data_IF_931147433560
#
_entry.id   IF_931147433560
#
_cell.length_a   1.000
_cell.length_b   1.000
_cell.length_c   1.000
_cell.angle_alpha   90.00
_cell.angle_beta   90.00
_cell.angle_gamma   90.00
#
_symmetry.space_group_name_H-M   'P 1'
#
loop_
_entity.id
_entity.type
_entity.pdbx_description
1 polymer ?
#
# COMPACT_ATOMS: atom_id res chain seq x y z
N UNK A 1 -15.41 7.18 7.14
CA UNK A 1 -13.84 7.46 7.58
C UNK A 1 -13.49 6.21 6.98
N UNK A 2 -13.33 4.90 7.65
CA UNK A 2 -12.55 3.90 7.08
C UNK A 2 -13.11 3.40 5.65
N UNK A 3 -14.28 3.62 4.97
CA UNK A 3 -14.46 3.23 3.88
C UNK A 3 -13.70 3.65 2.34
N UNK A 4 -13.54 4.87 2.62
CA UNK A 4 -12.50 5.16 1.48
C UNK A 4 -11.11 4.64 1.68
N UNK A 5 -10.49 4.83 2.23
CA UNK A 5 -9.31 3.87 2.42
C UNK A 5 -9.44 3.15 1.74
N UNK A 6 -10.28 2.12 2.34
CA UNK A 6 -10.47 0.52 1.28
C UNK A 6 -10.87 0.57 0.00
N UNK A 7 -11.21 1.73 -0.56
CA UNK A 7 -12.23 1.95 -2.19
C UNK A 7 -10.19 1.87 -2.42
N UNK A 8 -9.45 2.92 -1.70
CA UNK A 8 -8.22 3.52 -2.62
C UNK A 8 -7.41 2.34 -2.62
N UNK A 9 -7.13 1.60 -1.26
CA UNK A 9 -6.55 0.32 -1.31
C UNK A 9 -7.26 -0.62 -2.61
N UNK A 10 -8.42 -0.90 -2.46
CA UNK A 10 -8.36 -1.39 -4.27
C UNK A 10 -8.45 -1.11 -5.08
N UNK A 11 -8.37 0.39 -5.31
CA UNK A 11 -7.73 0.34 -7.15
C UNK A 11 -6.10 0.29 -6.66
N UNK A 12 -5.54 0.19 -6.11
CA UNK A 12 -4.16 -0.17 -6.18
C UNK A 12 -4.00 -1.70 -6.49
N UNK A 13 -4.76 -2.45 -5.88
CA UNK A 13 -4.96 -3.78 -6.02
C UNK A 13 -4.83 -4.24 -7.27
N UNK A 14 -6.36 -3.01 -8.14
CA UNK A 14 -6.56 -3.47 -9.86
C UNK A 14 -5.76 -2.97 -10.51
N UNK A 15 -5.00 -2.30 -10.47
CA UNK A 15 -3.44 -1.65 -10.96
C UNK A 15 -3.03 -3.15 -11.33
N UNK A 16 -2.51 -4.06 -10.03
CA UNK A 16 -1.62 -4.89 -9.94
C UNK A 16 -2.25 -5.54 -10.78
N UNK A 17 -3.64 -6.22 -10.55
CA UNK A 17 -4.35 -7.44 -11.42
C UNK A 17 -4.22 -7.27 -12.85
N UNK A 18 -4.58 -5.38 -13.29
CA UNK A 18 -4.28 -5.56 -14.47
C UNK A 18 -2.77 -5.68 -15.19
N UNK A 19 -1.70 -5.55 -14.11
CA UNK A 19 -0.17 -5.58 -14.55
C UNK A 19 -0.34 -7.09 -15.52
N UNK A 20 -0.38 -7.78 -13.74
CA UNK A 20 0.01 -9.44 -13.71
C UNK A 20 -1.29 -9.68 -15.48
N UNK A 21 -2.22 -9.50 -15.83
CA UNK A 21 -3.06 -9.88 -16.59
C UNK A 21 -2.77 -10.00 -17.70
N UNK A 22 -2.25 -8.60 -18.23
CA UNK A 22 -1.31 -7.97 -19.53
C UNK A 22 0.25 -8.66 -19.32
N UNK A 23 0.98 -9.86 -18.59
CA UNK A 23 1.89 -9.79 -18.49
C UNK A 23 2.98 -9.07 -18.36
N UNK A 24 2.79 -8.02 -17.99
CA UNK A 24 4.16 -6.88 -17.77
C UNK A 24 5.19 -7.30 -17.47
N UNK A 25 6.20 -6.16 -18.60
CA UNK A 25 7.75 -6.41 -17.35
C UNK A 25 7.48 -5.78 -16.35
N UNK A 26 8.60 -5.73 -15.92
CA UNK A 26 9.34 -4.41 -14.39
C UNK A 26 9.46 -3.40 -14.63
N UNK A 27 9.90 -3.17 -15.75
CA UNK A 27 9.80 -1.42 -16.31
C UNK A 27 8.63 -0.93 -17.12
N UNK A 28 7.57 -1.86 -17.32
CA UNK A 28 6.36 -1.26 -17.73
C UNK A 28 4.94 -1.47 -16.90
N UNK A 29 5.16 -2.44 -15.74
CA UNK A 29 4.81 -2.17 -14.53
C UNK A 29 5.11 -1.33 -13.42
N UNK A 30 6.44 -0.12 -13.82
CA UNK A 30 6.83 0.42 -12.85
C UNK A 30 5.79 1.87 -13.94
N UNK A 31 6.11 2.11 -15.07
CA UNK A 31 5.48 2.87 -15.42
C UNK A 31 4.04 3.27 -15.30
N UNK A 32 3.04 1.54 -15.20
CA UNK A 32 2.15 1.76 -14.75
C UNK A 32 1.71 2.25 -13.64
N UNK A 33 2.66 1.84 -12.52
CA UNK A 33 2.53 2.36 -11.30
C UNK A 33 2.70 3.12 -10.92
N UNK A 34 3.49 3.95 -11.48
CA UNK A 34 3.68 5.73 -11.48
C UNK A 34 2.76 6.32 -12.31
N UNK A 35 2.07 5.93 -12.75
CA UNK A 35 0.71 6.80 -13.88
C UNK A 35 -0.38 6.76 -12.91
N UNK A 36 -0.67 5.40 -12.67
CA UNK A 36 -2.35 4.88 -11.95
C UNK A 36 -1.80 4.56 -10.67
N UNK A 37 -0.96 4.15 -10.16
CA UNK A 37 -0.96 3.93 -8.23
C UNK A 37 -0.45 5.31 -7.71
N UNK A 38 0.57 5.96 -8.26
CA UNK A 38 1.22 6.70 -7.38
C UNK A 38 0.23 8.32 -7.25
N UNK A 39 -0.66 8.41 -7.94
CA UNK A 39 -1.58 9.75 -7.76
C UNK A 39 -2.95 9.25 -6.38
N UNK A 40 -2.79 7.63 -6.67
CA UNK A 40 -4.10 6.98 -5.75
C UNK A 40 -3.03 7.13 -3.96
N UNK A 41 -2.04 6.92 -3.97
CA UNK A 41 -1.13 6.78 -3.05
C UNK A 41 -1.09 8.58 -2.47
N UNK A 42 -1.05 9.21 -3.16
CA UNK A 42 -0.22 10.72 -2.68
C UNK A 42 -1.83 10.97 -2.15
N UNK A 43 -3.23 10.96 -2.40
CA UNK A 43 -4.37 11.19 -2.52
C UNK A 43 -4.66 10.72 -0.99
N UNK A 44 -4.57 9.25 -0.83
CA UNK A 44 -4.16 8.89 0.35
C UNK A 44 -3.39 9.53 1.34
N UNK A 45 -2.41 9.13 1.27
CA UNK A 45 -1.40 10.08 2.13
C UNK A 45 -1.93 11.79 2.54
N UNK A 46 -2.43 12.60 1.47
CA UNK A 46 -3.10 13.78 1.90
C UNK A 46 -4.53 13.32 2.98
N UNK A 47 -5.12 12.78 2.77
CA UNK A 47 -6.36 12.17 3.37
C UNK A 47 -5.96 11.64 4.95
N UNK A 48 -5.19 10.64 5.03
CA UNK A 48 -4.07 10.36 6.64
C UNK A 48 -3.96 11.58 7.33
N UNK A 49 -3.18 12.64 6.41
CA UNK A 49 -2.63 13.45 7.59
C UNK A 49 -3.46 14.51 7.38
N UNK A 50 -4.91 15.09 6.62
CA UNK A 50 -5.95 15.82 7.50
C UNK A 50 -6.64 14.80 8.55
N UNK A 51 -6.83 13.65 8.49
CA UNK A 51 -7.71 13.09 9.38
C UNK A 51 -6.22 12.45 10.11
N UNK A 52 -5.44 12.85 10.75
CA UNK A 52 -4.69 12.97 11.56
C UNK A 52 -4.62 14.25 12.49
N UNK A 53 -4.90 14.95 11.42
CA UNK A 53 -4.96 16.77 12.53
C UNK A 53 -6.05 16.73 13.28
N UNK A 54 -7.33 15.98 12.52
CA UNK A 54 -8.43 15.88 13.25
C UNK A 54 -8.49 15.03 14.10
N UNK A 55 -7.96 14.13 14.75
CA UNK A 55 -7.62 12.99 15.70
C UNK A 55 -6.74 13.74 16.59
N UNK A 56 -7.27 12.97 18.04
CA UNK A 56 -6.26 12.68 19.07
C UNK A 56 -5.15 11.93 19.02
N UNK A 57 -3.86 12.65 19.05
CA UNK A 57 -2.53 12.29 19.35
C UNK A 57 -2.14 10.87 19.93
N UNK A 58 -2.81 10.56 20.80
CA UNK A 58 -3.02 9.44 22.11
C UNK A 58 -4.00 8.60 21.43
N UNK A 59 -4.80 8.41 20.30
CA UNK A 59 -5.50 7.53 20.00
C UNK A 59 -5.00 6.53 18.99
N UNK A 60 -5.60 4.83 18.89
CA UNK A 60 -5.26 4.15 18.45
C UNK A 60 -4.94 4.23 17.08
N UNK A 61 -5.94 5.19 16.31
CA UNK A 61 -5.49 5.87 15.19
C UNK A 61 -4.44 6.33 14.97
N UNK A 62 -4.26 7.54 15.66
CA UNK A 62 -2.87 8.18 15.45
C UNK A 62 -1.88 7.38 16.02
N UNK A 63 -1.63 6.70 16.94
CA UNK A 63 -0.43 6.00 16.45
C UNK A 63 -0.15 4.68 15.05
N UNK A 64 -1.37 4.35 14.58
CA UNK A 64 -1.39 3.37 13.31
C UNK A 64 -1.36 4.30 12.27
N UNK A 65 -1.29 5.61 12.16
CA UNK A 65 -1.34 6.69 10.92
C UNK A 65 0.67 6.92 11.74
N UNK A 66 1.23 7.20 12.37
CA UNK A 66 2.38 7.61 13.11
C UNK A 66 3.25 6.49 12.50
N UNK A 67 3.21 5.07 12.78
CA UNK A 67 3.41 3.53 11.99
C UNK A 67 3.50 3.59 10.76
N UNK A 68 2.68 3.78 9.77
CA UNK A 68 2.14 3.94 8.48
C UNK A 68 3.27 5.00 8.06
N UNK A 69 3.51 6.16 8.72
CA UNK A 69 3.59 7.28 7.86
C UNK A 69 5.67 6.88 7.75
N UNK A 70 5.98 6.27 8.90
CA UNK A 70 7.50 5.82 8.82
C UNK A 70 7.60 4.36 7.58
N UNK A 71 6.40 3.97 7.56
CA UNK A 71 6.76 2.76 6.02
C UNK A 71 5.85 3.17 5.12
N UNK A 72 5.89 5.02 4.81
CA UNK A 72 5.21 5.41 3.48
C UNK A 72 5.96 5.32 2.50
N UNK A 73 7.56 5.65 3.09
CA UNK A 73 8.65 5.71 2.13
C UNK A 73 9.42 4.60 1.59
N UNK A 74 8.71 3.35 2.25
CA UNK A 74 9.00 1.83 2.06
C UNK A 74 7.66 1.22 1.26
N UNK A 75 6.79 1.89 1.36
CA UNK A 75 5.48 1.76 0.59
C UNK A 75 5.40 2.51 -1.06
N UNK A 76 5.97 3.39 -0.43
CA UNK A 76 5.98 4.34 -2.17
C UNK A 76 7.10 3.53 -3.04
N UNK A 77 8.18 2.91 -2.23
CA UNK A 77 9.82 2.37 -2.77
C UNK A 77 8.70 1.14 -3.93
N UNK A 78 8.27 0.51 -3.76
CA UNK A 78 7.44 -0.48 -4.63
C UNK A 78 6.95 -0.16 -5.71
N UNK A 79 6.66 1.18 -5.86
CA UNK A 79 6.51 1.83 -7.04
C UNK A 79 7.51 2.22 -8.14
N UNK A 80 8.67 2.46 -7.99
CA UNK A 80 9.84 2.31 -8.47
C UNK A 80 10.27 1.25 -8.85
N UNK A 81 10.07 -0.32 -8.31
CA UNK A 81 10.56 -1.04 -8.41
C UNK A 81 9.46 -2.28 -8.97
N UNK A 82 9.33 -2.75 -10.23
CA UNK A 82 8.27 -3.42 -10.68
C UNK A 82 8.33 -4.84 -10.12
N UNK A 83 9.86 -5.39 -9.69
CA UNK A 83 9.76 -6.81 -8.62
C UNK A 83 9.20 -6.71 -7.59
N UNK A 84 9.16 -5.70 -6.99
CA UNK A 84 8.20 -5.51 -5.92
C UNK A 84 7.00 -5.21 -5.56
N UNK A 85 6.42 -6.92 -4.73
CA UNK A 85 5.16 -6.69 -4.61
C UNK A 85 4.49 -5.26 -3.58
N UNK A 86 3.37 -5.07 -4.30
CA UNK A 86 2.39 -4.11 -2.78
C UNK A 86 2.67 -4.13 -1.58
N UNK A 87 2.27 -5.63 -0.98
CA UNK A 87 2.22 -6.20 0.01
C UNK A 87 3.02 -7.47 0.24
N UNK A 88 3.47 -8.24 1.58
CA UNK A 88 4.42 -8.84 1.42
C UNK A 88 3.70 -10.05 2.19
N UNK A 89 2.44 -10.53 1.59
CA UNK A 89 1.02 -11.35 1.90
C UNK A 89 1.84 -12.55 1.68
N UNK A 90 2.39 -12.81 0.40
CA UNK A 90 2.96 -13.95 -0.16
C UNK A 90 4.18 -14.29 1.17
N UNK A 91 4.96 -13.98 1.55
CA UNK A 91 6.21 -14.37 2.42
C UNK A 91 4.95 -14.09 3.80
N UNK A 92 4.10 -13.45 4.18
CA UNK A 92 3.26 -13.95 5.82
C UNK A 92 2.42 -15.75 5.28
N UNK A 93 2.11 -15.39 4.41
CA UNK A 93 1.79 -16.75 3.84
C UNK A 93 2.51 -17.66 4.27
N UNK A 94 3.92 -17.63 3.41
CA UNK A 94 4.72 -18.84 3.89
C UNK A 94 5.55 -19.47 5.04
N UNK A 95 5.68 -18.11 5.53
CA UNK A 95 6.02 -18.14 7.15
C UNK A 95 4.51 -18.56 8.09
N UNK A 96 3.37 -18.15 7.72
CA UNK A 96 2.47 -18.58 8.69
C UNK A 96 2.09 -20.17 8.82
N UNK A 97 2.31 -21.23 8.32
CA UNK A 97 2.68 -22.55 9.07
C UNK A 97 3.79 -22.71 9.23
N UNK A 98 4.93 -22.20 9.68
CA UNK A 98 6.17 -22.20 10.42
C UNK A 98 5.93 -21.77 11.95
N UNK A 99 5.03 -20.59 11.94
CA UNK A 99 4.55 -19.41 13.01
C UNK A 99 3.31 -20.79 13.95
N UNK A 100 2.30 -20.98 13.39
CA UNK A 100 1.49 -21.80 13.90
C UNK A 100 1.49 -23.12 14.60
N UNK A 101 3.22 -24.15 14.07
CA UNK A 101 3.38 -25.23 14.41
C UNK A 101 4.48 -24.77 15.85
N UNK A 102 4.20 -24.62 16.78
CA UNK A 102 4.11 -24.68 18.37
C UNK A 102 3.64 -24.31 19.74
#
# INVERSE_FOLDING_TARGET
KAQHVLIEIQKLYAVEKKAKEQNLTPDQIKELRLKESLPIINELGKYMFVQMKLTLPKSQIGKAFAYSQTRWDNLSAYLYDGNLQIDNNLVENAIRPVALGR
#
